data_IF_459050504303
#
_entry.id   IF_459050504303
#
_cell.length_a   1.000
_cell.length_b   1.000
_cell.length_c   1.000
_cell.angle_alpha   90.00
_cell.angle_beta   90.00
_cell.angle_gamma   90.00
#
_symmetry.space_group_name_H-M   'P 1'
#
loop_
_entity.id
_entity.type
_entity.pdbx_description
1 polymer ?
#
# COMPACT_ATOMS: atom_id res chain seq x y z
N UNK A 1 5.54 -17.18 -6.60
CA UNK A 1 6.15 -16.14 -6.66
C UNK A 1 7.10 -15.77 -5.45
N UNK A 2 7.96 -14.74 -5.11
CA UNK A 2 8.99 -14.32 -4.54
C UNK A 2 8.69 -12.59 -4.30
N UNK A 3 7.82 -12.98 -2.90
CA UNK A 3 7.31 -11.63 -2.99
C UNK A 3 7.60 -10.41 -1.89
N UNK A 4 7.69 -9.38 -1.82
CA UNK A 4 8.48 -8.67 -1.19
C UNK A 4 7.43 -7.79 -0.65
N UNK A 5 6.56 -8.00 1.10
CA UNK A 5 5.36 -7.48 1.14
C UNK A 5 6.21 -6.38 2.52
N UNK A 6 5.50 -4.81 1.95
CA UNK A 6 6.14 -3.94 2.98
C UNK A 6 5.37 -3.53 3.81
N UNK A 7 5.36 -3.64 4.92
CA UNK A 7 4.20 -3.31 6.04
C UNK A 7 4.09 -4.22 6.81
N UNK A 8 4.49 -5.50 6.23
CA UNK A 8 3.69 -7.28 6.91
C UNK A 8 3.67 -7.29 7.89
N UNK A 9 4.13 -6.71 9.29
CA UNK A 9 3.75 -6.78 10.57
C UNK A 9 2.71 -5.90 11.31
N UNK A 10 2.20 -4.69 10.14
CA UNK A 10 0.91 -4.24 10.31
C UNK A 10 -0.72 -5.20 10.49
N UNK A 11 -1.47 -4.60 10.93
CA UNK A 11 -3.26 -5.23 10.48
C UNK A 11 -2.75 -6.30 9.29
N UNK A 12 -3.44 -5.25 7.60
CA UNK A 12 -3.57 -5.98 6.86
C UNK A 12 -2.11 -6.76 6.14
N UNK A 13 -0.82 -6.19 6.53
CA UNK A 13 0.30 -7.05 6.38
C UNK A 13 0.62 -8.54 6.96
N UNK A 14 0.10 -8.75 8.87
CA UNK A 14 -0.11 -9.81 9.47
C UNK A 14 -0.97 -10.93 8.47
N UNK A 15 -2.29 -10.73 8.43
CA UNK A 15 -3.15 -11.48 7.49
C UNK A 15 -2.85 -11.92 6.19
N UNK A 16 -2.42 -10.77 5.20
CA UNK A 16 -1.97 -11.22 3.80
C UNK A 16 -0.17 -12.25 4.14
N UNK A 17 0.49 -11.45 4.92
CA UNK A 17 1.90 -12.61 5.25
C UNK A 17 1.09 -14.06 5.44
N UNK A 18 0.59 -14.40 6.41
CA UNK A 18 -0.33 -15.67 6.49
C UNK A 18 -0.94 -16.12 5.33
N UNK A 19 -1.69 -15.12 4.81
CA UNK A 19 -2.83 -15.97 3.30
C UNK A 19 -1.24 -16.29 2.66
N UNK A 20 -0.46 -15.38 2.16
CA UNK A 20 0.25 -15.34 0.84
C UNK A 20 1.59 -16.39 1.00
N UNK A 21 1.34 -16.43 2.50
CA UNK A 21 2.98 -17.81 2.82
C UNK A 21 2.81 -19.50 2.76
N UNK A 22 1.39 -19.13 2.24
CA UNK A 22 0.77 -20.73 1.93
C UNK A 22 1.53 -20.92 0.78
N UNK A 23 1.43 -20.32 -0.43
CA UNK A 23 1.69 -20.37 -1.66
C UNK A 23 2.72 -19.58 -2.24
N UNK A 24 3.47 -18.95 -1.81
CA UNK A 24 4.40 -17.83 -2.26
C UNK A 24 5.57 -17.96 -1.05
N UNK A 25 6.72 -17.59 -1.49
CA UNK A 25 8.22 -17.36 -0.68
C UNK A 25 7.50 -15.50 -0.35
N UNK A 26 7.37 -15.04 0.97
CA UNK A 26 7.71 -14.13 1.40
C UNK A 26 8.41 -13.47 2.08
N UNK A 27 8.99 -12.26 1.82
CA UNK A 27 10.02 -11.54 2.47
C UNK A 27 9.39 -10.31 2.86
N UNK A 28 9.38 -10.25 4.64
CA UNK A 28 8.69 -8.93 4.96
C UNK A 28 9.85 -7.77 5.35
N UNK A 29 9.16 -6.62 4.55
CA UNK A 29 9.78 -5.55 4.83
C UNK A 29 9.24 -4.57 6.00
N UNK A 30 10.26 -3.61 6.77
CA UNK A 30 9.21 -2.89 7.56
C UNK A 30 10.55 -2.18 8.45
N UNK A 31 10.33 -1.50 9.13
CA UNK A 31 10.88 -0.23 10.52
C UNK A 31 11.33 -1.24 11.37
N UNK A 32 10.71 -2.66 11.41
CA UNK A 32 11.34 -3.35 12.83
C UNK A 32 10.95 -4.78 13.07
N UNK A 33 11.42 -5.74 13.27
CA UNK A 33 10.87 -7.04 13.51
C UNK A 33 10.61 -7.74 12.38
N UNK A 34 11.49 -7.25 11.16
CA UNK A 34 10.93 -7.80 9.74
C UNK A 34 12.13 -8.24 8.95
N UNK A 35 11.94 -9.24 7.82
CA UNK A 35 13.10 -9.57 7.57
C UNK A 35 14.44 -9.14 7.15
N UNK A 36 13.76 -7.94 6.60
CA UNK A 36 14.61 -6.76 5.81
C UNK A 36 13.98 -5.15 6.56
N UNK A 37 15.05 -4.41 6.97
CA UNK A 37 14.56 -3.40 7.68
C UNK A 37 14.66 -2.41 6.38
N UNK A 38 13.54 -1.65 6.33
CA UNK A 38 12.82 -0.04 5.67
C UNK A 38 12.46 0.73 6.17
N UNK A 39 12.64 1.93 5.91
CA UNK A 39 12.13 2.94 6.13
C UNK A 39 11.30 3.51 4.98
N UNK A 40 10.03 3.41 4.69
CA UNK A 40 9.39 3.72 3.48
C UNK A 40 9.83 5.74 3.22
N UNK A 41 9.25 6.53 4.60
CA UNK A 41 9.62 7.88 4.26
C UNK A 41 11.65 8.70 3.93
N UNK A 42 12.50 7.29 3.32
CA UNK A 42 13.31 7.43 3.03
C UNK A 42 14.07 6.49 1.99
N UNK A 43 14.12 7.46 0.91
CA UNK A 43 14.71 6.53 -0.29
C UNK A 43 15.80 5.85 -0.29
N UNK A 44 16.45 6.28 0.26
CA UNK A 44 18.12 5.59 0.39
C UNK A 44 17.93 4.36 1.14
N UNK A 45 17.80 4.64 2.24
CA UNK A 45 16.57 2.74 3.18
C UNK A 45 16.01 1.93 2.20
N UNK A 46 15.01 2.57 1.05
CA UNK A 46 13.93 1.87 0.23
C UNK A 46 15.24 1.04 -0.83
N UNK A 47 16.56 2.01 -1.38
CA UNK A 47 17.22 1.84 -1.93
C UNK A 47 18.29 0.17 -1.04
N UNK A 48 18.67 0.47 -0.29
CA UNK A 48 19.23 -0.57 0.66
C UNK A 48 18.48 -1.54 0.88
N UNK A 49 17.26 -1.46 0.82
CA UNK A 49 16.35 -2.68 1.27
C UNK A 49 16.23 -3.39 -0.38
N UNK A 50 16.10 -2.77 -1.53
CA UNK A 50 16.56 -3.60 -2.82
C UNK A 50 17.62 -4.51 -2.80
N UNK A 51 18.48 -3.83 -2.56
CA UNK A 51 19.98 -4.27 -2.73
C UNK A 51 20.10 -5.72 -2.29
N UNK A 52 19.29 -5.57 -0.82
CA UNK A 52 19.28 -7.23 -0.17
C UNK A 52 18.59 -8.23 -0.43
N UNK A 53 17.50 -8.06 -1.42
CA UNK A 53 16.65 -9.15 -1.97
C UNK A 53 16.79 -9.05 -3.80
N UNK A 54 16.74 -10.63 -3.82
CA UNK A 54 16.86 -10.60 -5.41
C UNK A 54 15.28 -11.42 -6.14
N UNK A 55 15.46 -11.62 -7.31
CA UNK A 55 14.27 -12.40 -8.11
C UNK A 55 13.11 -11.70 -7.70
N UNK A 56 12.47 -10.80 -7.31
CA UNK A 56 11.24 -10.24 -6.80
C UNK A 56 10.30 -10.32 -8.24
N UNK A 57 9.25 -10.95 -7.84
CA UNK A 57 7.93 -10.89 -8.73
C UNK A 57 7.10 -10.26 -8.26
N UNK A 58 6.96 -9.76 -7.31
CA UNK A 58 5.61 -8.68 -6.58
C UNK A 58 6.34 -7.81 -5.52
N UNK A 59 6.09 -6.68 -5.57
CA UNK A 59 6.21 -5.85 -4.36
C UNK A 59 4.85 -5.25 -3.72
N UNK A 60 4.37 -5.38 -2.46
CA UNK A 60 2.97 -5.37 -2.52
C UNK A 60 3.63 -4.42 -0.84
N UNK A 61 3.24 -3.33 -1.06
CA UNK A 61 3.17 -2.50 0.02
C UNK A 61 1.71 -1.91 0.92
N UNK A 62 1.54 -2.20 2.05
CA UNK A 62 0.72 -2.05 2.95
C UNK A 62 0.66 -1.18 4.53
N UNK A 63 1.68 -0.14 4.24
CA UNK A 63 2.56 0.61 5.04
C UNK A 63 2.50 2.33 4.22
N UNK A 64 2.69 2.93 5.34
CA UNK A 64 2.49 4.35 5.24
C UNK A 64 1.75 4.93 6.04
N UNK A 65 1.90 6.37 6.68
CA UNK A 65 1.05 7.22 7.67
C UNK A 65 0.71 8.18 7.13
N UNK A 66 -0.66 9.07 7.55
CA UNK A 66 -1.33 10.28 7.29
C UNK A 66 -1.50 10.82 8.63
N UNK A 67 -1.61 12.04 8.69
CA UNK A 67 -2.19 12.67 10.14
C UNK A 67 -3.59 12.71 10.04
N UNK A 68 -4.22 12.36 10.61
CA UNK A 68 -6.11 13.02 11.26
C UNK A 68 -6.12 13.85 11.83
N UNK A 69 -6.81 14.68 11.81
CA UNK A 69 -6.61 16.26 12.67
C UNK A 69 -7.88 16.76 12.05
N UNK A 70 -8.64 17.75 12.70
CA UNK A 70 -9.20 18.62 11.96
C UNK A 70 -9.08 19.57 10.87
N UNK A 71 -9.48 20.37 10.01
CA UNK A 71 -8.56 20.77 8.95
C UNK A 71 -8.20 22.34 9.83
N UNK A 72 -8.72 22.76 10.25
CA UNK A 72 -8.17 24.35 11.03
C UNK A 72 -7.22 23.98 12.05
N UNK A 73 -6.88 22.83 12.15
CA UNK A 73 -5.98 22.64 13.09
C UNK A 73 -4.19 22.09 12.39
N UNK A 74 -4.75 21.43 11.68
CA UNK A 74 -3.28 21.05 9.99
C UNK A 74 -2.23 21.82 10.29
N UNK A 75 -1.26 21.90 10.95
CA UNK A 75 0.12 22.49 10.01
C UNK A 75 0.32 22.02 8.46
N UNK A 76 1.09 22.78 8.10
CA UNK A 76 1.84 22.23 6.72
C UNK A 76 3.09 21.01 6.66
N UNK A 77 3.54 20.82 8.35
CA UNK A 77 4.46 19.63 8.25
C UNK A 77 3.13 18.27 8.95
N UNK A 78 2.14 18.94 9.41
CA UNK A 78 1.52 17.53 9.44
C UNK A 78 0.94 17.31 7.70
N UNK A 79 1.17 17.91 6.85
CA UNK A 79 0.48 17.41 5.79
C UNK A 79 1.97 16.22 4.78
N UNK A 80 2.87 17.32 5.44
CA UNK A 80 4.32 16.38 4.62
C UNK A 80 4.38 14.99 5.33
N UNK A 81 3.51 14.36 6.98
CA UNK A 81 3.91 13.45 7.55
C UNK A 81 3.49 12.46 6.43
N UNK A 82 2.16 12.70 6.05
CA UNK A 82 1.42 11.42 4.40
C UNK A 82 2.50 11.74 3.48
N UNK A 83 2.53 13.24 3.15
CA UNK A 83 3.21 13.12 1.63
C UNK A 83 4.63 12.29 1.60
N UNK A 84 5.23 12.47 2.87
CA UNK A 84 7.09 11.92 2.43
C UNK A 84 6.42 10.33 3.07
N UNK A 85 6.14 9.99 4.23
CA UNK A 85 5.57 8.28 4.26
C UNK A 85 4.33 7.49 3.30
N UNK A 86 3.24 7.83 3.07
CA UNK A 86 1.95 7.28 2.73
C UNK A 86 2.40 7.61 1.08
N UNK A 87 2.47 8.53 0.69
CA UNK A 87 2.56 9.18 -0.86
C UNK A 87 4.07 8.59 -1.43
N UNK A 88 4.88 9.51 -1.19
CA UNK A 88 6.37 10.06 -1.77
C UNK A 88 7.20 8.49 -1.05
N UNK A 89 6.87 7.40 -0.13
CA UNK A 89 7.04 6.34 0.21
C UNK A 89 6.98 4.97 -0.78
N UNK A 90 5.73 5.39 -1.13
CA UNK A 90 4.91 4.17 -2.39
C UNK A 90 5.47 4.69 -3.95
N UNK A 91 5.46 6.07 -4.23
CA UNK A 91 6.26 6.13 -5.34
C UNK A 91 7.87 5.35 -5.29
N UNK A 92 8.51 6.13 -4.35
CA UNK A 92 9.82 6.03 -4.49
C UNK A 92 9.72 3.85 -4.60
N UNK A 93 8.97 3.42 -3.93
CA UNK A 93 9.02 1.70 -3.99
C UNK A 93 9.22 1.33 -5.54
N UNK A 94 8.25 2.05 -5.75
CA UNK A 94 8.13 1.78 -7.33
C UNK A 94 8.94 2.44 -8.54
N UNK A 95 9.70 3.66 -7.58
CA UNK A 95 10.43 4.38 -9.17
C UNK A 95 12.01 3.46 -8.63
N UNK A 96 12.19 3.55 -7.49
CA UNK A 96 13.51 2.35 -7.14
C UNK A 96 13.56 1.10 -7.75
N UNK A 97 12.52 0.71 -6.95
CA UNK A 97 12.19 -1.00 -7.58
C UNK A 97 11.72 -1.88 -8.69
N UNK A 98 11.88 -0.40 -9.64
CA UNK A 98 11.26 -0.94 -10.93
C UNK A 98 12.40 -1.65 -11.71
N UNK A 99 13.38 -1.72 -11.11
CA UNK A 99 15.08 -2.24 -11.86
C UNK A 99 15.53 -3.37 -10.73
N UNK A 100 14.60 -3.70 -9.98
CA UNK A 100 14.94 -5.19 -8.97
C UNK A 100 13.88 -6.18 -9.32
N UNK A 101 12.83 -6.09 -10.05
CA UNK A 101 11.46 -6.91 -10.31
C UNK A 101 12.18 -7.91 -11.51
N UNK A 102 11.63 -9.18 -11.39
CA UNK A 102 11.71 -9.98 -12.74
C UNK A 102 10.71 -9.65 -13.80
N UNK A 103 11.09 -9.38 -15.18
CA UNK A 103 9.86 -9.72 -16.17
C UNK A 103 8.83 -9.75 -15.67
N UNK A 104 7.83 -9.18 -16.51
CA UNK A 104 6.10 -9.18 -15.91
C UNK A 104 5.67 -9.26 -14.30
N UNK A 105 6.96 -8.27 -13.79
CA UNK A 105 6.41 -8.27 -11.96
C UNK A 105 5.43 -7.33 -11.83
N UNK A 106 4.73 -7.27 -10.80
CA UNK A 106 4.20 -6.35 -10.07
C UNK A 106 4.34 -5.54 -9.11
N UNK A 107 4.02 -4.30 -8.95
CA UNK A 107 3.26 -3.54 -7.84
C UNK A 107 2.19 -3.29 -7.57
N UNK A 108 2.02 -3.81 -5.90
CA UNK A 108 0.75 -3.74 -5.58
C UNK A 108 0.62 -2.72 -4.36
N UNK A 109 0.58 -1.22 -4.66
CA UNK A 109 0.03 -0.34 -3.34
C UNK A 109 -1.56 0.24 -2.97
N UNK A 110 -1.09 0.29 -1.66
CA UNK A 110 -2.36 0.37 -0.28
C UNK A 110 -2.61 1.89 -0.44
N UNK A 111 -4.31 1.99 -0.90
CA UNK A 111 -4.67 3.37 -0.29
C UNK A 111 -6.04 2.86 0.56
N UNK A 112 -7.04 3.52 0.30
CA UNK A 112 -8.09 3.59 1.46
C UNK A 112 -9.39 4.19 0.90
N UNK A 113 -10.72 4.10 1.03
CA UNK A 113 -11.72 4.90 0.67
C UNK A 113 -11.92 6.11 1.08
N UNK A 114 -11.05 6.71 1.89
CA UNK A 114 -10.50 7.98 1.86
C UNK A 114 -10.75 9.09 0.75
N UNK A 115 -9.90 8.17 -0.28
CA UNK A 115 -9.72 8.91 -1.73
C UNK A 115 -11.10 9.24 -2.65
N UNK A 116 -11.95 8.19 -1.97
CA UNK A 116 -13.16 8.64 -3.00
C UNK A 116 -14.20 9.13 -1.84
N UNK A 117 -14.49 8.74 -0.64
CA UNK A 117 -15.29 9.09 0.37
C UNK A 117 -14.52 9.09 1.58
N UNK A 118 -14.32 10.71 1.55
CA UNK A 118 -13.34 10.89 2.86
C UNK A 118 -14.34 11.14 4.13
N UNK A 119 -13.82 11.35 5.69
CA UNK A 119 -15.01 11.83 6.59
C UNK A 119 -14.09 12.52 7.48
N UNK A 120 -14.82 13.01 8.59
CA UNK A 120 -14.18 13.99 9.24
C UNK A 120 -13.15 14.31 9.52
N UNK A 121 -11.93 15.01 9.88
CA UNK A 121 -10.83 15.01 10.03
C UNK A 121 -9.94 14.23 8.94
N UNK A 122 -9.82 13.70 7.75
CA UNK A 122 -9.36 12.91 7.15
C UNK A 122 -8.79 13.38 5.81
N UNK A 123 -8.77 15.06 6.00
CA UNK A 123 -7.81 16.21 4.64
C UNK A 123 -6.90 15.42 4.32
N UNK A 124 -5.65 15.30 4.85
CA UNK A 124 -4.73 15.10 4.75
C UNK A 124 -4.26 13.77 4.05
N UNK A 125 -5.22 12.61 4.68
CA UNK A 125 -5.09 11.06 3.95
C UNK A 125 -5.71 11.25 2.73
N UNK A 126 -6.85 11.90 2.90
CA UNK A 126 -7.72 11.86 1.31
C UNK A 126 -6.82 12.66 0.10
N UNK A 127 -6.13 13.15 0.34
CA UNK A 127 -4.99 13.84 -0.07
C UNK A 127 -4.19 13.00 -1.09
N UNK A 128 -3.52 12.32 0.25
CA UNK A 128 -2.44 10.89 -0.24
C UNK A 128 -2.71 10.16 -0.83
N UNK A 129 -3.90 9.74 -0.50
CA UNK A 129 -4.79 8.27 -1.32
C UNK A 129 -5.12 8.73 -2.36
N UNK A 130 -5.73 9.72 -2.91
CA UNK A 130 -6.18 10.28 -3.72
C UNK A 130 -4.58 10.62 -5.17
N UNK A 131 -3.68 11.06 -4.45
CA UNK A 131 -2.11 11.11 -5.42
C UNK A 131 -1.58 10.05 -5.65
N UNK A 132 -2.16 8.68 -4.80
CA UNK A 132 -1.48 7.52 -5.35
C UNK A 132 -2.45 6.57 -6.11
N UNK A 133 -4.09 6.95 -6.43
CA UNK A 133 -4.78 7.27 -7.43
C UNK A 133 -4.11 7.21 -8.71
N UNK A 134 -4.11 8.44 -8.92
CA UNK A 134 -3.69 9.12 -10.28
C UNK A 134 -1.84 8.99 -10.70
N UNK A 135 -1.40 8.33 -9.59
CA UNK A 135 -0.04 7.96 -9.96
C UNK A 135 0.14 6.59 -10.44
N UNK A 136 -0.71 5.26 -10.22
CA UNK A 136 -0.88 4.68 -10.27
C UNK A 136 -1.26 4.29 -11.59
N UNK A 137 -2.20 5.32 -12.24
CA UNK A 137 -3.02 5.31 -13.43
C UNK A 137 -2.12 6.05 -14.86
N UNK A 138 -1.50 6.67 -14.20
CA UNK A 138 0.03 7.56 -15.12
C UNK A 138 1.18 6.65 -15.10
N UNK A 139 1.72 5.90 -14.00
CA UNK A 139 2.94 5.34 -14.23
C UNK A 139 2.50 3.83 -14.94
N UNK A 140 1.45 3.18 -15.02
CA UNK A 140 0.78 2.19 -15.44
C UNK A 140 0.65 2.06 -17.04
N UNK A 141 0.89 3.37 -17.96
CA UNK A 141 1.49 3.68 -18.92
C UNK A 141 2.85 3.41 -19.28
N UNK A 142 3.32 4.05 -18.73
CA UNK A 142 4.99 4.31 -18.65
C UNK A 142 5.92 2.78 -17.94
N UNK A 143 5.39 1.87 -16.95
CA UNK A 143 6.48 0.86 -16.88
C UNK A 143 6.53 0.01 -18.25
N UNK A 144 7.86 -0.52 -18.38
CA UNK A 144 8.66 -1.51 -19.12
C UNK A 144 8.52 -2.65 -18.46
N UNK A 145 9.19 -3.42 -19.52
CA UNK A 145 9.91 -4.45 -19.11
C UNK A 145 8.25 -5.72 -18.73
N UNK A 146 7.05 -5.07 -18.99
CA UNK A 146 5.95 -5.76 -18.81
C UNK A 146 5.42 -5.72 -17.64
N UNK A 147 6.07 -5.02 -16.30
CA UNK A 147 5.94 -4.59 -15.24
C UNK A 147 4.40 -3.84 -15.41
N UNK A 148 3.77 -4.45 -14.00
CA UNK A 148 2.00 -3.61 -14.07
C UNK A 148 2.02 -3.33 -12.32
N UNK A 149 1.33 -2.00 -11.83
CA UNK A 149 0.96 -1.66 -10.97
C UNK A 149 -0.25 -1.36 -10.92
N UNK A 150 -0.69 -1.44 -9.54
CA UNK A 150 -1.93 -1.65 -9.32
C UNK A 150 -2.11 -1.19 -7.34
N UNK A 151 -3.41 -0.49 -7.03
CA UNK A 151 -3.75 -0.26 -5.88
C UNK A 151 -4.87 -1.00 -5.66
N UNK A 152 -5.05 -1.17 -4.21
CA UNK A 152 -6.15 -2.06 -3.44
C UNK A 152 -6.86 -0.64 -2.67
N UNK A 153 -7.74 -0.58 -2.58
CA UNK A 153 -8.79 0.79 -1.96
C UNK A 153 -9.66 0.15 -1.01
N UNK A 154 -9.42 -0.19 0.17
CA UNK A 154 -10.17 -0.75 0.80
C UNK A 154 -11.01 0.18 1.87
N UNK A 155 -12.31 0.45 1.63
CA UNK A 155 -12.93 0.47 3.21
C UNK A 155 -12.45 0.00 4.44
N UNK A 156 -13.32 0.45 5.11
CA UNK A 156 -12.82 0.24 6.95
C UNK A 156 -12.35 -1.53 6.95
N UNK A 157 -11.51 -1.88 7.49
CA UNK A 157 -11.43 -3.20 7.32
C UNK A 157 -12.08 -3.74 9.08
N UNK A 158 -12.40 -5.06 9.02
CA UNK A 158 -13.07 -5.86 10.16
C UNK A 158 -12.11 -5.35 11.74
N UNK A 159 -10.46 -5.46 11.24
CA UNK A 159 -9.44 -6.15 12.14
C UNK A 159 -9.56 -4.02 13.20
N UNK A 160 -9.83 -3.41 11.79
CA UNK A 160 -10.03 -1.89 12.69
C UNK A 160 -11.34 -0.74 12.83
N UNK A 161 -12.68 -2.08 12.52
CA UNK A 161 -13.59 -1.69 12.89
C UNK A 161 -13.75 -0.98 14.59
N UNK A 162 -13.48 -1.57 15.57
CA UNK A 162 -13.93 -0.89 16.84
C UNK A 162 -12.67 0.33 16.88
N UNK A 163 -11.76 0.54 16.63
CA UNK A 163 -11.03 2.10 16.84
C UNK A 163 -11.35 2.69 15.73
N UNK A 164 -11.99 2.77 14.61
CA UNK A 164 -12.61 3.77 13.86
C UNK A 164 -13.82 3.93 13.14
N UNK A 165 -15.06 2.92 13.68
CA UNK A 165 -16.43 3.30 13.41
C UNK A 165 -17.04 4.27 13.81
N UNK A 166 -16.75 4.64 14.47
CA UNK A 166 -16.83 6.31 14.88
C UNK A 166 -16.90 7.80 14.18
N UNK A 167 -16.06 7.77 12.83
CA UNK A 167 -15.76 8.34 12.04
C UNK A 167 -16.44 7.73 10.54
N UNK A 168 -16.95 6.40 10.11
CA UNK A 168 -17.68 5.50 9.71
C UNK A 168 -19.26 5.30 10.08
N UNK A 169 -19.98 6.19 10.24
CA UNK A 169 -21.16 5.87 10.54
C UNK A 169 -21.31 5.21 9.13
N UNK A 170 -22.77 3.78 9.63
CA UNK A 170 -23.09 2.95 8.21
C UNK A 170 -22.56 2.58 7.10
N UNK A 171 -20.69 2.53 7.49
CA UNK A 171 -20.69 1.62 6.21
C UNK A 171 -20.14 0.37 7.16
N UNK A 172 -19.86 -0.92 6.01
CA UNK A 172 -20.13 -1.94 6.58
C UNK A 172 -18.82 -2.54 6.63
N UNK A 173 -18.09 -3.08 7.49
CA UNK A 173 -16.32 -3.25 7.24
C UNK A 173 -16.07 -4.65 6.51
N UNK A 174 -15.01 -4.16 6.08
CA UNK A 174 -14.42 -4.97 4.70
C UNK A 174 -14.08 -6.44 5.45
N UNK A 175 -14.50 -7.67 4.99
CA UNK A 175 -13.58 -8.98 6.14
C UNK A 175 -12.22 -9.08 5.67
N UNK A 176 -11.95 -9.58 6.25
CA UNK A 176 -9.64 -9.56 6.14
C UNK A 176 -10.11 -10.43 4.68
N UNK A 177 -10.55 -11.80 4.73
CA UNK A 177 -10.49 -12.48 3.86
C UNK A 177 -10.40 -11.40 2.30
N UNK A 178 -11.80 -11.00 2.18
CA UNK A 178 -12.24 -9.85 1.25
C UNK A 178 -10.88 -9.03 0.98
N UNK A 179 -10.14 -8.43 1.64
CA UNK A 179 -9.03 -7.59 1.53
C UNK A 179 -7.99 -8.56 1.05
N UNK A 180 -7.58 -9.55 1.71
CA UNK A 180 -6.68 -10.37 0.81
C UNK A 180 -6.50 -10.99 -0.47
N UNK A 181 -8.63 -11.16 -0.77
CA UNK A 181 -8.63 -11.02 -2.31
C UNK A 181 -8.33 -10.15 -3.34
N UNK A 182 -8.49 -9.26 -2.65
CA UNK A 182 -8.03 -7.75 -3.72
C UNK A 182 -6.37 -7.61 -3.88
N UNK A 183 -5.69 -7.67 -3.10
CA UNK A 183 -4.24 -8.18 -3.43
C UNK A 183 -3.60 -9.24 -4.20
N UNK A 184 -4.27 -10.60 -4.07
CA UNK A 184 -4.10 -11.88 -4.93
C UNK A 184 -4.35 -11.25 -5.69
N UNK A 185 -5.57 -10.73 -6.37
CA UNK A 185 -6.01 -10.02 -7.97
C UNK A 185 -5.54 -9.28 -7.96
N UNK A 186 -4.43 -8.31 -7.38
CA UNK A 186 -3.71 -7.60 -7.83
C UNK A 186 -2.18 -8.19 -8.40
N UNK A 187 -1.65 -9.11 -7.98
CA UNK A 187 -0.24 -9.80 -8.10
C UNK A 187 -0.56 -10.65 -9.51
N UNK A 188 -1.41 -11.71 -9.22
CA UNK A 188 -1.74 -12.82 -10.11
C UNK A 188 -2.53 -12.77 -11.57
N UNK A 189 -3.35 -11.49 -11.63
CA UNK A 189 -4.20 -11.23 -12.46
C UNK A 189 -3.29 -10.23 -13.52
N UNK A 190 -4.45 -10.20 -14.56
CA UNK A 190 -3.11 -9.17 -15.72
C UNK A 190 -3.73 -7.79 -15.42
N UNK A 191 -4.29 -7.38 -14.42
CA UNK A 191 -4.62 -5.83 -14.12
C UNK A 191 -3.80 -5.45 -14.11
N UNK A 192 -3.58 -3.81 -14.58
CA UNK A 192 -2.70 -2.81 -15.13
C UNK A 192 -3.40 -1.67 -14.68
N UNK A 193 -2.73 -0.18 -13.62
CA UNK A 193 -3.05 0.49 -13.80
C UNK A 193 -4.68 0.98 -12.92
N UNK A 194 -5.07 -0.35 -12.02
CA UNK A 194 -6.41 -0.14 -11.52
C UNK A 194 -6.50 -0.40 -10.12
N UNK A 195 -7.45 0.36 -9.48
CA UNK A 195 -7.87 0.52 -8.56
C UNK A 195 -8.98 -0.37 -7.85
N UNK A 196 -8.02 -1.01 -7.09
CA UNK A 196 -9.41 -2.51 -6.65
C UNK A 196 -9.77 -2.07 -5.45
N UNK A 197 -11.63 -1.58 -5.53
CA UNK A 197 -12.23 -0.68 -4.50
C UNK A 197 -12.43 -2.07 -3.64
N UNK A 198 -12.46 -2.03 -2.76
CA UNK A 198 -13.07 -2.85 -1.78
C UNK A 198 -14.82 -2.00 -0.79
N UNK A 199 -15.28 -2.72 -0.83
CA UNK A 199 -16.55 -2.08 0.07
C UNK A 199 -17.43 -3.27 1.01
N UNK A 200 -17.56 -3.06 1.66
CA UNK A 200 -18.26 -4.10 3.12
C UNK A 200 -19.64 -4.67 2.23
#
# INVERSE_FOLDING_TARGET
MKILLVGGNGTIGRYLNTTLSKEHEVIVAGRSKADVIVDIADSESIKAMYEKVDNLDAVICVAGEAKWEVFENLSEEDFYIGIKSKLMGQVNLVRIGKDYLNHRGSFTLTTGILADEPVYMTSSAAMVNGGIHSFVKAVALELGNGLRINAVSSDLVEDAYEKYRSYFPGNIPVPMKKVAMGYIKAIESRLNGQIIRLQG
#
